data_IF_824237591092
#
_entry.id   IF_824237591092
#
_cell.length_a   1.000
_cell.length_b   1.000
_cell.length_c   1.000
_cell.angle_alpha   90.00
_cell.angle_beta   90.00
_cell.angle_gamma   90.00
#
_symmetry.space_group_name_H-M   'P 1'
#
loop_
_entity.id
_entity.type
_entity.pdbx_description
1 polymer ?
#
# COMPACT_ATOMS: atom_id res chain seq x y z
N UNK A 1 -33.81 19.41 -4.45
CA UNK A 1 -32.68 18.62 -5.31
C UNK A 1 -31.51 18.97 -4.67
N UNK A 2 -30.72 18.13 -4.01
CA UNK A 2 -29.66 18.44 -3.86
C UNK A 2 -28.23 18.94 -4.88
N UNK A 3 -27.78 19.87 -5.21
CA UNK A 3 -26.97 19.90 -5.65
C UNK A 3 -25.61 18.90 -5.60
N UNK A 4 -25.48 18.59 -7.01
CA UNK A 4 -24.02 17.33 -7.54
C UNK A 4 -22.78 18.31 -7.28
N UNK A 5 -22.31 18.19 -5.56
CA UNK A 5 -20.71 18.57 -4.97
C UNK A 5 -19.91 17.88 -6.29
N UNK A 6 -19.13 19.06 -6.42
CA UNK A 6 -17.88 18.41 -7.34
C UNK A 6 -17.30 17.33 -7.22
N UNK A 7 -17.66 16.15 -7.80
CA UNK A 7 -16.66 14.88 -7.74
C UNK A 7 -15.22 15.30 -7.40
N UNK A 8 -14.70 15.23 -6.95
CA UNK A 8 -13.35 15.88 -6.82
C UNK A 8 -12.55 14.72 -7.61
N UNK A 9 -12.05 15.34 -8.55
CA UNK A 9 -10.48 14.21 -9.01
C UNK A 9 -10.14 13.49 -8.87
N UNK A 10 -10.87 12.05 -8.49
CA UNK A 10 -10.22 11.13 -8.36
C UNK A 10 -8.85 10.70 -9.12
N UNK A 11 -7.98 11.36 -8.19
CA UNK A 11 -6.35 11.02 -8.88
C UNK A 11 -5.99 9.76 -9.37
N UNK A 12 -6.86 8.56 -8.27
CA UNK A 12 -6.57 7.39 -8.38
C UNK A 12 -7.30 6.45 -9.13
N UNK A 13 -8.19 6.79 -9.87
CA UNK A 13 -9.44 6.72 -10.70
C UNK A 13 -9.10 7.42 -12.07
N UNK A 14 -9.48 6.54 -13.10
CA UNK A 14 -9.71 6.96 -14.59
C UNK A 14 -10.37 8.13 -14.71
N UNK A 15 -10.36 9.29 -15.63
CA UNK A 15 -10.89 10.18 -15.91
C UNK A 15 -12.30 9.94 -16.65
N UNK A 16 -13.06 10.83 -16.51
CA UNK A 16 -14.25 11.01 -17.50
C UNK A 16 -15.32 9.92 -18.08
N UNK A 17 -15.10 8.59 -17.57
CA UNK A 17 -15.54 7.27 -18.52
C UNK A 17 -16.78 7.38 -17.55
N UNK A 18 -16.90 6.66 -16.13
CA UNK A 18 -17.45 6.17 -15.13
C UNK A 18 -16.77 6.41 -13.83
N UNK A 19 -17.70 6.55 -12.81
CA UNK A 19 -17.43 6.68 -11.39
C UNK A 19 -16.86 5.39 -11.06
N UNK A 20 -15.40 5.52 -10.04
CA UNK A 20 -15.51 4.40 -9.24
C UNK A 20 -16.28 3.57 -8.49
N UNK A 21 -16.26 1.95 -8.58
CA UNK A 21 -16.94 1.23 -7.81
C UNK A 21 -16.84 1.72 -6.48
N UNK A 22 -17.94 1.53 -5.42
CA UNK A 22 -17.82 1.96 -4.30
C UNK A 22 -16.72 1.04 -3.32
N UNK A 23 -16.75 -0.09 -3.19
CA UNK A 23 -15.31 -1.40 -3.28
C UNK A 23 -14.13 -0.43 -3.23
N UNK A 24 -13.56 0.11 -4.62
CA UNK A 24 -12.52 0.56 -5.05
C UNK A 24 -12.59 1.78 -3.64
N UNK A 25 -13.61 2.70 -3.80
CA UNK A 25 -13.32 4.04 -2.98
C UNK A 25 -13.01 3.72 -1.44
N UNK A 26 -13.69 2.73 -0.98
CA UNK A 26 -14.00 2.21 0.08
C UNK A 26 -12.06 1.55 0.56
N UNK A 27 -11.65 0.43 -0.49
CA UNK A 27 -10.24 0.26 -0.22
C UNK A 27 -9.62 1.24 0.13
N UNK A 28 -9.60 2.22 -0.83
CA UNK A 28 -8.41 3.30 -1.18
C UNK A 28 -8.52 4.32 0.18
N UNK A 29 -9.87 4.65 0.59
CA UNK A 29 -9.93 5.32 2.20
C UNK A 29 -9.22 4.44 3.20
N UNK A 30 -9.42 3.16 3.43
CA UNK A 30 -8.82 1.91 3.96
C UNK A 30 -7.20 2.36 3.88
N UNK A 31 -7.06 2.08 2.93
CA UNK A 31 -5.44 1.84 2.09
C UNK A 31 -4.65 3.21 2.66
N UNK A 32 -5.27 4.52 2.65
CA UNK A 32 -4.77 5.95 2.26
C UNK A 32 -4.93 6.87 3.77
N UNK A 33 -6.09 6.28 4.31
CA UNK A 33 -6.96 7.09 5.46
C UNK A 33 -5.45 7.53 7.00
N UNK A 34 -5.41 8.67 7.13
CA UNK A 34 -4.39 8.42 8.33
C UNK A 34 -4.31 7.45 9.42
N UNK A 35 -5.58 7.62 10.10
CA UNK A 35 -5.57 7.16 10.60
C UNK A 35 -5.52 5.09 10.99
N UNK A 36 -5.30 4.81 9.33
CA UNK A 36 -5.01 3.25 9.44
C UNK A 36 -3.61 3.51 8.25
N UNK A 37 -2.88 4.70 7.93
CA UNK A 37 -2.08 3.96 6.96
C UNK A 37 -0.90 3.77 7.26
N UNK A 38 -0.43 3.84 8.61
CA UNK A 38 0.55 3.44 9.28
C UNK A 38 0.22 1.75 9.82
N UNK A 39 -0.50 1.41 10.07
CA UNK A 39 -0.83 -0.04 10.51
C UNK A 39 -0.51 -0.91 8.58
N UNK A 40 -1.42 -0.41 7.66
CA UNK A 40 -1.73 -0.89 6.43
C UNK A 40 0.35 -0.78 5.90
N UNK A 41 1.05 0.60 5.89
CA UNK A 41 2.17 0.92 5.53
C UNK A 41 3.36 -0.15 6.93
N UNK A 42 3.20 -0.68 7.73
CA UNK A 42 3.85 -1.99 8.85
C UNK A 42 3.83 -3.32 8.06
N UNK A 43 2.45 -3.39 7.85
CA UNK A 43 2.58 -5.23 6.88
C UNK A 43 2.74 -4.84 5.66
N UNK A 44 2.33 -4.27 4.81
CA UNK A 44 3.51 -3.75 3.50
C UNK A 44 5.08 -3.71 3.58
N UNK A 45 5.73 -3.03 4.80
CA UNK A 45 6.98 -2.96 4.80
C UNK A 45 7.50 -4.17 5.75
N UNK A 46 7.29 -5.01 6.12
CA UNK A 46 7.06 -6.18 6.39
C UNK A 46 7.36 -7.62 5.52
N UNK A 47 6.30 -7.35 4.32
CA UNK A 47 6.19 -7.69 2.99
C UNK A 47 7.13 -7.89 2.41
N UNK A 48 7.39 -6.45 2.07
CA UNK A 48 9.21 -5.74 1.48
C UNK A 48 9.96 -6.16 1.93
N UNK A 49 10.48 -6.06 2.87
CA UNK A 49 11.39 -6.61 3.83
C UNK A 49 11.31 -8.56 3.69
N UNK A 50 10.53 -9.15 4.04
CA UNK A 50 10.40 -10.76 3.89
C UNK A 50 10.71 -10.76 2.19
N UNK A 51 10.42 -10.40 1.33
CA UNK A 51 10.46 -10.57 -0.19
C UNK A 51 11.99 -10.55 -0.55
N UNK A 52 12.49 -9.58 -0.03
CA UNK A 52 13.85 -8.58 -0.72
C UNK A 52 14.67 -10.05 0.26
N UNK A 53 14.56 -10.43 1.53
CA UNK A 53 15.37 -11.51 2.05
C UNK A 53 14.94 -12.77 1.42
N UNK A 54 14.09 -13.16 0.88
CA UNK A 54 14.21 -14.36 0.12
C UNK A 54 14.72 -14.42 -1.83
N UNK A 55 14.41 -12.83 -2.22
CA UNK A 55 14.69 -12.95 -3.59
C UNK A 55 15.85 -12.03 -4.21
N UNK A 56 16.37 -11.17 -3.24
CA UNK A 56 17.30 -10.76 -3.23
C UNK A 56 17.40 -8.92 -3.64
N UNK A 57 16.16 -9.31 -4.73
CA UNK A 57 15.47 -7.99 -5.29
C UNK A 57 14.59 -8.03 -4.56
N UNK A 58 13.81 -6.40 -4.68
CA UNK A 58 11.99 -5.76 -4.47
C UNK A 58 10.64 -6.08 -5.26
N UNK A 59 9.86 -6.68 -4.22
CA UNK A 59 8.91 -7.00 -5.36
C UNK A 59 8.52 -6.11 -6.40
N UNK A 60 7.35 -6.45 -7.35
CA UNK A 60 6.72 -5.18 -8.34
C UNK A 60 5.51 -4.83 -7.25
N UNK A 61 4.95 -3.40 -7.39
CA UNK A 61 4.29 -2.92 -7.15
C UNK A 61 2.94 -4.02 -7.35
N UNK A 62 2.52 -4.71 -8.26
CA UNK A 62 1.83 -5.66 -8.68
C UNK A 62 1.38 -7.37 -7.43
N UNK A 63 3.04 -7.38 -7.55
CA UNK A 63 3.32 -8.47 -6.30
C UNK A 63 2.80 -8.23 -4.60
N UNK A 64 2.82 -6.63 -4.45
CA UNK A 64 3.02 -5.95 -2.97
C UNK A 64 1.16 -6.24 -3.17
N UNK A 65 0.73 -5.88 -3.99
CA UNK A 65 -0.55 -5.54 -3.58
C UNK A 65 -1.28 -7.40 -3.79
N UNK A 66 -1.06 -8.13 -4.54
CA UNK A 66 -1.28 -9.41 -4.74
C UNK A 66 -1.42 -10.08 -2.80
N UNK A 67 0.08 -9.77 -2.09
CA UNK A 67 -0.14 -10.00 -0.91
C UNK A 67 -1.18 -9.45 -0.38
N UNK A 68 -1.18 -8.24 -0.29
CA UNK A 68 -2.25 -7.66 0.47
C UNK A 68 -4.20 -7.53 0.33
N UNK A 69 -3.85 -8.00 -1.14
CA UNK A 69 -5.48 -8.41 -1.01
C UNK A 69 -5.62 -9.66 -2.36
N UNK A 70 -5.37 -10.44 -1.70
CA UNK A 70 -5.02 -11.76 -1.84
C UNK A 70 -6.28 -12.17 -2.53
N UNK A 71 -7.67 -12.18 -1.94
CA UNK A 71 -8.78 -12.58 -2.55
C UNK A 71 -9.40 -12.24 -3.64
N UNK A 72 -8.87 -10.98 -4.24
CA UNK A 72 -9.26 -9.89 -5.48
C UNK A 72 -7.95 -10.07 -6.30
N UNK A 73 -6.41 -10.85 -6.14
CA UNK A 73 -5.31 -11.24 -6.92
C UNK A 73 -4.94 -9.75 -6.87
N UNK A 74 -5.43 -8.40 -5.55
CA UNK A 74 -4.22 -7.35 -5.55
C UNK A 74 -5.11 -6.34 -6.10
N UNK A 75 -6.44 -6.12 -6.13
CA UNK A 75 -7.45 -5.16 -6.68
C UNK A 75 -8.48 -4.98 -5.45
N UNK A 76 -8.94 -3.85 -5.65
CA UNK A 76 -9.89 -3.34 -4.34
C UNK A 76 -11.49 -4.49 -4.98
N UNK A 77 -11.71 -4.80 -6.33
CA UNK A 77 -12.71 -4.92 -6.35
C UNK A 77 -12.77 -5.70 -8.46
N UNK A 78 -14.29 -5.75 -8.83
CA UNK A 78 -14.17 -6.24 -10.22
C UNK A 78 -14.10 -4.48 -10.80
N UNK A 79 -13.73 -4.88 -11.84
CA UNK A 79 -14.27 -3.44 -12.73
C UNK A 79 -15.38 -3.27 -13.21
N UNK A 80 -15.90 -1.76 -13.47
CA UNK A 80 -17.73 -2.28 -14.53
C UNK A 80 -17.30 -2.87 -15.79
N UNK A 81 -18.58 -3.16 -16.25
CA UNK A 81 -18.05 -3.80 -17.66
C UNK A 81 -17.95 -2.89 -18.79
N UNK A 82 -18.26 -1.53 -18.61
CA UNK A 82 -18.08 -0.64 -19.79
C UNK A 82 -16.77 -0.35 -19.53
N UNK A 83 -16.32 -1.01 -18.86
CA UNK A 83 -14.52 -0.23 -19.18
C UNK A 83 -13.58 -1.30 -20.02
N UNK A 84 -13.46 -0.74 -21.07
CA UNK A 84 -12.23 -1.15 -21.76
C UNK A 84 -10.81 -1.82 -20.74
N UNK A 85 -9.89 -3.17 -21.89
CA UNK A 85 -9.07 -3.65 -20.85
C UNK A 85 -8.02 -2.82 -20.59
N UNK A 86 -7.51 -1.47 -21.72
CA UNK A 86 -6.87 -0.47 -21.51
C UNK A 86 -7.05 0.18 -19.97
N UNK A 87 -8.63 0.54 -20.04
CA UNK A 87 -9.21 1.93 -19.31
C UNK A 87 -8.79 0.55 -17.71
N UNK A 88 -8.97 -0.63 -17.98
CA UNK A 88 -8.94 -1.84 -16.56
C UNK A 88 -7.84 -1.33 -16.01
N UNK A 89 -6.91 -1.79 -17.39
CA UNK A 89 -5.22 -1.99 -16.43
C UNK A 89 -4.85 -0.32 -16.36
N UNK A 90 -4.83 0.82 -16.75
CA UNK A 90 -5.10 2.72 -16.30
C UNK A 90 -5.50 2.39 -15.10
N UNK A 91 -6.81 2.13 -14.83
CA UNK A 91 -7.20 2.31 -13.19
C UNK A 91 -6.37 1.24 -12.13
N UNK A 92 -6.33 -0.14 -12.37
CA UNK A 92 -5.02 -0.43 -11.91
C UNK A 92 -3.82 0.23 -11.77
N UNK A 93 -3.30 0.77 -12.15
CA UNK A 93 -1.86 1.40 -12.19
C UNK A 93 -2.41 2.33 -11.48
N UNK A 94 -3.31 3.26 -11.64
CA UNK A 94 -3.67 4.64 -10.91
C UNK A 94 -3.77 4.35 -9.33
N UNK A 95 -4.50 3.56 -9.05
CA UNK A 95 -4.62 2.94 -8.17
C UNK A 95 -3.69 2.52 -7.06
N UNK A 96 -3.00 1.38 -7.87
CA UNK A 96 -1.47 0.85 -7.02
C UNK A 96 -0.74 2.24 -6.72
N UNK A 97 -0.75 3.26 -7.59
CA UNK A 97 0.73 4.18 -7.79
C UNK A 97 0.14 5.26 -6.59
N UNK A 98 -1.58 5.46 -6.48
CA UNK A 98 -1.70 6.93 -5.22
C UNK A 98 -1.51 6.17 -4.05
N UNK A 99 -2.06 4.74 -3.86
CA UNK A 99 -1.69 4.21 -2.37
C UNK A 99 -0.09 4.17 -1.98
N UNK A 100 0.82 3.67 -3.46
CA UNK A 100 2.20 3.43 -2.89
C UNK A 100 2.93 4.61 -2.70
N UNK A 101 2.46 6.16 -2.96
CA UNK A 101 2.88 7.15 -3.03
C UNK A 101 2.29 7.66 -1.39
N UNK A 102 1.38 7.15 -0.99
CA UNK A 102 0.79 7.79 0.29
C UNK A 102 1.74 6.91 1.12
N UNK A 103 1.99 5.96 0.93
CA UNK A 103 2.96 5.00 1.74
C UNK A 103 4.45 5.17 1.34
N UNK A 104 5.30 6.05 0.59
CA UNK A 104 6.14 6.62 0.40
C UNK A 104 6.08 7.42 1.19
N UNK A 105 5.27 8.66 0.70
CA UNK A 105 5.12 10.06 2.01
C UNK A 105 4.99 9.67 3.25
N UNK A 106 4.54 8.90 3.79
CA UNK A 106 4.54 8.25 5.13
C UNK A 106 6.39 7.64 5.44
N UNK A 107 6.80 7.46 4.47
CA UNK A 107 8.35 7.08 4.43
C UNK A 107 8.01 5.26 5.47
N UNK A 108 7.06 4.90 4.85
CA UNK A 108 6.79 2.92 5.01
C UNK A 108 7.45 2.47 3.82
N UNK A 109 7.49 2.62 2.48
CA UNK A 109 7.91 2.23 1.84
C UNK A 109 9.00 3.17 0.61
N UNK A 110 9.85 2.56 -0.14
CA UNK A 110 9.90 3.43 -1.34
C UNK A 110 10.43 2.68 -2.25
N UNK A 111 10.73 3.29 -3.56
CA UNK A 111 11.46 2.82 -4.89
C UNK A 111 12.28 3.78 -5.46
N UNK A 112 12.97 3.22 -6.68
CA UNK A 112 13.70 4.15 -7.48
C UNK A 112 12.92 4.22 -9.22
N UNK A 113 12.41 5.64 -9.22
CA UNK A 113 11.58 5.89 -10.50
C UNK A 113 12.02 5.33 -11.61
N UNK A 114 11.21 4.80 -12.42
CA UNK A 114 11.39 4.00 -13.64
C UNK A 114 12.22 2.82 -13.86
N UNK A 115 12.07 1.91 -12.85
CA UNK A 115 12.38 0.70 -12.68
C UNK A 115 11.89 -0.81 -11.77
N UNK A 116 11.37 -1.34 -12.57
CA UNK A 116 10.97 -2.75 -11.62
C UNK A 116 11.38 -3.12 -10.57
N UNK A 117 10.95 -3.91 -9.71
CA UNK A 117 11.81 -4.42 -8.40
C UNK A 117 12.54 -4.11 -7.70
N UNK A 118 12.19 -2.80 -7.94
CA UNK A 118 13.14 -1.44 -6.58
C UNK A 118 12.25 -1.46 -5.05
N UNK A 119 11.10 -2.10 -5.29
CA UNK A 119 10.52 -1.49 -3.67
C UNK A 119 11.43 -2.29 -2.65
N UNK A 120 11.66 -1.06 -1.69
CA UNK A 120 12.28 -1.24 0.14
C UNK A 120 11.30 -0.93 0.57
N UNK A 121 12.01 -1.08 2.04
CA UNK A 121 11.55 -0.47 3.30
C UNK A 121 11.94 0.87 3.41
N UNK A 122 10.97 1.91 4.10
CA UNK A 122 11.31 3.03 3.73
C UNK A 122 11.93 3.39 5.17
N UNK A 123 12.09 4.58 5.35
CA UNK A 123 12.90 5.29 6.83
C UNK A 123 11.72 4.84 8.04
N UNK A 124 10.69 5.51 8.10
CA UNK A 124 9.69 5.41 8.90
C UNK A 124 9.27 3.72 9.66
N UNK A 125 9.68 3.01 8.82
CA UNK A 125 9.29 1.54 8.84
C UNK A 125 10.27 1.33 9.52
N UNK A 126 11.74 1.45 9.01
CA UNK A 126 13.21 0.53 9.95
C UNK A 126 12.88 1.45 11.17
N UNK A 127 12.73 2.90 11.67
CA UNK A 127 13.12 3.39 12.58
C UNK A 127 11.99 2.33 13.35
N UNK A 128 10.69 2.01 13.00
CA UNK A 128 9.52 1.72 13.53
C UNK A 128 9.98 0.30 14.65
N UNK A 129 10.63 -0.57 13.54
CA UNK A 129 11.13 -1.86 13.57
C UNK A 129 12.29 -1.84 14.53
N UNK A 130 13.35 -0.89 14.37
CA UNK A 130 14.11 -0.76 15.41
C UNK A 130 13.70 -0.86 16.91
N UNK A 131 12.76 0.20 16.86
CA UNK A 131 12.27 0.72 18.41
C UNK A 131 11.48 -0.84 18.63
N UNK A 132 10.81 -1.58 18.14
CA UNK A 132 10.07 -2.34 18.59
C UNK A 132 11.60 -3.81 19.05
N UNK A 133 12.25 -3.84 18.34
CA UNK A 133 13.56 -4.84 18.92
C UNK A 133 14.26 -4.33 19.91
N UNK A 134 14.74 -3.45 19.98
CA UNK A 134 14.91 -2.69 21.15
C UNK A 134 14.36 -2.77 22.38
N UNK A 135 12.92 -2.30 22.27
CA UNK A 135 11.72 -2.86 23.54
C UNK A 135 12.01 -4.67 23.80
N UNK A 136 12.21 -4.94 22.51
CA UNK A 136 12.29 -6.50 23.06
C UNK A 136 13.23 -7.04 23.60
N UNK A 137 14.31 -6.55 23.59
CA UNK A 137 15.50 -6.49 24.07
C UNK A 137 15.48 -6.36 25.36
N UNK A 138 15.31 -4.65 25.80
CA UNK A 138 15.42 -4.61 27.25
C UNK A 138 14.44 -5.44 28.07
N UNK A 139 12.77 -6.10 27.43
CA UNK A 139 12.54 -6.84 28.50
C UNK A 139 13.09 -7.86 28.75
N UNK A 140 13.60 -8.86 27.89
CA UNK A 140 14.55 -9.98 27.64
C UNK A 140 15.41 -9.88 28.33
N UNK A 141 16.47 -8.85 28.69
CA UNK A 141 17.66 -8.65 29.46
C UNK A 141 16.76 -8.13 31.17
N UNK A 142 15.77 -7.72 31.38
CA UNK A 142 15.30 -7.69 33.24
C UNK A 142 14.61 -8.72 33.07
N UNK A 143 14.09 -9.25 32.38
CA UNK A 143 13.57 -10.88 32.83
C UNK A 143 14.99 -11.98 33.12
N UNK A 144 16.24 -11.96 32.72
CA UNK A 144 17.25 -12.35 32.95
C UNK A 144 18.07 -12.04 34.24
N UNK A 145 17.79 -10.81 34.64
CA UNK A 145 18.15 -9.56 35.72
C UNK A 145 17.13 -10.16 36.99
N UNK A 146 16.20 -10.55 37.03
CA UNK A 146 15.14 -10.53 38.07
C UNK A 146 15.09 -12.18 38.01
N UNK A 147 15.35 -13.25 37.36
CA UNK A 147 15.70 -14.58 37.79
C UNK A 147 17.26 -14.87 38.17
#
# INVERSE_FOLDING_TARGET
MPEATKCGSHEWWIDGATPPPASWAYVVEELTHPDHVREWGIAVGAFVARYRRLYTLGPTFREMFQELLPDTGGLPGDFPDELEPDQRAEAASRFRMHVANVWRHEGMIGWRDGHAHTLRTGTQFRAQVAARKAAIRATVVRNIETA
#
